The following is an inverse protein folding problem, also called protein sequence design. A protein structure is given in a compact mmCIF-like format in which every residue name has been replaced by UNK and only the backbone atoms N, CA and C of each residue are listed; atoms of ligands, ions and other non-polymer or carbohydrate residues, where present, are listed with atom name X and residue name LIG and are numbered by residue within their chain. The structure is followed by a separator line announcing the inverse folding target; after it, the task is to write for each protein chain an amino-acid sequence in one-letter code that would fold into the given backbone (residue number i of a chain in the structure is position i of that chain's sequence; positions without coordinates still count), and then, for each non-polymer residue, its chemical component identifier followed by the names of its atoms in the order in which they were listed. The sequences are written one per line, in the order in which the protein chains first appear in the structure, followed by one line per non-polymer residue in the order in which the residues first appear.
data_IF_932594247084
#
_entry.id   IF_932594247084
#
_cell.length_a   1.000
_cell.length_b   1.000
_cell.length_c   1.000
_cell.angle_alpha   90.00
_cell.angle_beta   90.00
_cell.angle_gamma   90.00
#
_symmetry.space_group_name_H-M   'P 1'
#
loop_
_entity.id
_entity.type
_entity.pdbx_description
1 polymer ?
#
# COMPACT_ATOMS: atom_id res chain seq x y z
N UNK A 1 -27.76 -17.29 -10.91
CA UNK A 1 -26.44 -16.97 -11.29
C UNK A 1 -25.42 -16.59 -9.92
N UNK A 2 -25.53 -17.59 -9.12
CA UNK A 2 -24.78 -17.39 -7.92
C UNK A 2 -23.51 -16.76 -8.04
N UNK A 3 -23.13 -15.78 -7.60
CA UNK A 3 -21.93 -15.11 -7.12
C UNK A 3 -21.46 -15.79 -6.28
N UNK A 4 -20.14 -16.71 -6.97
CA UNK A 4 -19.03 -17.02 -6.06
C UNK A 4 -18.84 -16.35 -5.21
N UNK A 5 -17.88 -16.37 -4.05
CA UNK A 5 -17.87 -15.66 -2.97
C UNK A 5 -16.14 -15.22 -3.73
N UNK A 6 -15.67 -14.31 -3.91
CA UNK A 6 -14.38 -13.70 -4.11
C UNK A 6 -13.47 -14.40 -3.00
N UNK A 7 -12.81 -15.35 -3.28
CA UNK A 7 -11.97 -16.06 -2.55
C UNK A 7 -10.67 -15.23 -3.31
N UNK A 8 -10.18 -14.62 -2.02
CA UNK A 8 -8.84 -13.84 -2.39
C UNK A 8 -7.92 -15.13 -3.03
N UNK A 9 -7.07 -14.21 -4.58
CA UNK A 9 -6.85 -15.42 -4.99
C UNK A 9 -5.28 -15.32 -4.20
N UNK A 10 -5.33 -16.22 -3.74
CA UNK A 10 -3.32 -16.47 -2.92
C UNK A 10 -2.12 -16.89 -3.26
N UNK A 11 -2.37 -17.51 -4.69
CA UNK A 11 -1.57 -17.79 -5.39
C UNK A 11 -1.12 -16.31 -6.19
N UNK A 12 -2.00 -15.77 -7.05
CA UNK A 12 -1.82 -14.56 -7.64
C UNK A 12 -1.29 -13.37 -6.59
N UNK A 13 -1.54 -13.38 -5.33
CA UNK A 13 -1.38 -12.57 -4.20
C UNK A 13 0.30 -12.84 -4.01
N UNK A 14 0.85 -13.87 -3.58
CA UNK A 14 2.10 -14.32 -3.36
C UNK A 14 3.04 -14.45 -4.52
N UNK A 15 2.10 -14.63 -5.78
CA UNK A 15 3.01 -14.36 -7.00
C UNK A 15 3.66 -12.67 -7.34
N UNK A 16 2.32 -12.23 -7.20
CA UNK A 16 2.82 -10.60 -7.17
C UNK A 16 3.48 -9.99 -6.29
N UNK A 17 3.50 -10.69 -4.63
CA UNK A 17 4.47 -10.16 -3.60
C UNK A 17 5.99 -10.83 -3.70
N UNK A 18 6.16 -11.52 -4.70
CA UNK A 18 7.54 -11.95 -4.95
C UNK A 18 8.13 -11.48 -6.15
N UNK A 19 7.24 -10.69 -6.96
CA UNK A 19 8.28 -10.29 -8.35
C UNK A 19 8.88 -9.33 -7.45
N UNK A 20 9.89 -8.65 -8.62
CA UNK A 20 10.77 -7.21 -8.26
C UNK A 20 10.23 -6.52 -9.28
N UNK A 21 9.83 -5.35 -8.93
CA UNK A 21 9.44 -4.33 -9.98
C UNK A 21 10.19 -3.68 -10.42
N UNK A 22 10.16 -2.74 -11.05
CA UNK A 22 11.07 -1.66 -12.02
C UNK A 22 10.39 -0.87 -12.15
N UNK A 23 10.64 0.54 -12.92
CA UNK A 23 9.94 1.61 -13.64
C UNK A 23 9.73 1.29 -14.61
N UNK A 24 9.83 0.06 -15.20
CA UNK A 24 9.41 -0.20 -16.78
C UNK A 24 8.24 -1.43 -16.53
N UNK A 25 7.96 -1.58 -15.19
CA UNK A 25 6.95 -2.79 -14.87
C UNK A 25 7.14 -2.72 -13.57
N UNK A 26 5.69 -2.01 -13.06
CA UNK A 26 4.98 -2.27 -11.69
C UNK A 26 3.83 -3.52 -11.83
N UNK A 27 3.56 -4.85 -10.66
CA UNK A 27 2.29 -5.84 -10.71
C UNK A 27 1.64 -4.72 -10.19
N UNK A 28 -0.28 -4.17 -10.45
CA UNK A 28 -0.76 -3.50 -9.38
C UNK A 28 -2.15 -4.49 -9.52
N UNK A 29 -2.51 -4.96 -7.89
CA UNK A 29 -3.70 -5.22 -7.59
C UNK A 29 -4.83 -4.57 -7.56
N UNK A 30 -6.27 -4.87 -7.92
CA UNK A 30 -7.11 -4.26 -8.01
C UNK A 30 -8.75 -5.11 -7.88
N UNK A 31 -9.51 -4.51 -7.69
CA UNK A 31 -11.06 -5.49 -7.59
C UNK A 31 -11.11 -6.32 -6.93
N UNK A 32 -10.98 -6.32 -5.62
CA UNK A 32 -10.74 -6.79 -4.45
C UNK A 32 -9.70 -8.28 -4.09
N UNK A 33 -9.09 -8.91 -3.13
CA UNK A 33 -8.11 -9.54 -3.48
C UNK A 33 -7.57 -10.33 -4.00
N UNK A 34 -6.84 -9.39 -5.03
CA UNK A 34 -5.53 -9.17 -5.91
C UNK A 34 -6.83 -9.59 -7.28
N UNK A 35 -8.42 -9.88 -7.57
CA UNK A 35 -8.68 -10.67 -8.46
C UNK A 35 -8.09 -10.19 -9.68
N UNK A 36 -7.60 -9.30 -10.03
CA UNK A 36 -7.26 -8.52 -11.29
C UNK A 36 -5.41 -7.84 -10.78
N UNK A 37 -5.16 -7.90 -11.54
CA UNK A 37 -3.84 -7.70 -11.73
C UNK A 37 -3.36 -6.48 -12.95
N UNK A 38 -2.53 -5.58 -13.26
CA UNK A 38 -2.36 -4.92 -14.38
C UNK A 38 -0.70 -4.70 -13.78
N UNK A 39 -0.03 -4.66 -15.28
CA UNK A 39 0.75 -4.19 -15.45
C UNK A 39 1.04 -2.86 -15.72
N UNK A 40 2.16 -1.85 -15.04
CA UNK A 40 2.33 -0.21 -15.40
C UNK A 40 3.54 -0.18 -15.36
N UNK A 41 4.25 0.92 -16.10
CA UNK A 41 5.32 1.11 -16.50
C UNK A 41 4.66 2.71 -15.30
N UNK A 42 6.20 3.33 -15.19
CA UNK A 42 6.19 4.93 -14.74
C UNK A 42 7.53 5.64 -15.25
N UNK A 43 7.24 6.70 -16.01
CA UNK A 43 7.91 7.47 -16.80
C UNK A 43 8.66 8.09 -16.12
N UNK A 44 10.25 8.47 -17.01
CA UNK A 44 11.11 9.35 -16.03
C UNK A 44 10.83 10.33 -15.28
N UNK A 45 9.78 11.16 -16.07
CA UNK A 45 8.98 12.48 -15.45
C UNK A 45 8.51 12.71 -14.39
N UNK A 46 7.47 11.23 -14.50
CA UNK A 46 6.66 11.46 -13.57
C UNK A 46 7.20 10.53 -11.74
N UNK A 47 8.30 9.69 -12.39
CA UNK A 47 9.36 9.38 -11.10
C UNK A 47 9.92 10.76 -10.62
N UNK A 48 10.49 11.54 -11.53
CA UNK A 48 11.28 12.50 -10.65
C UNK A 48 10.11 13.35 -9.93
N UNK A 49 8.89 13.00 -10.41
CA UNK A 49 8.02 14.14 -9.73
C UNK A 49 7.50 13.27 -8.39
N UNK A 50 7.61 12.08 -8.23
CA UNK A 50 7.47 11.93 -7.10
C UNK A 50 8.70 11.52 -6.26
N UNK A 51 9.98 11.66 -6.49
CA UNK A 51 10.79 11.88 -5.43
C UNK A 51 10.94 13.29 -4.73
N UNK A 52 10.12 14.32 -5.67
CA UNK A 52 10.19 15.21 -4.68
C UNK A 52 9.54 15.56 -3.21
N UNK A 53 9.01 14.48 -2.98
CA UNK A 53 7.88 14.19 -1.58
C UNK A 53 9.18 13.61 -0.81
N UNK A 54 10.72 13.73 -1.22
CA UNK A 54 11.85 12.78 -0.25
C UNK A 54 13.01 14.17 -0.70
N UNK A 55 12.40 15.26 -0.82
CA UNK A 55 13.73 16.38 -0.97
C UNK A 55 13.41 17.65 -0.10
N UNK A 56 14.46 17.85 0.52
CA UNK A 56 15.64 16.95 0.85
C UNK A 56 15.59 15.61 1.06
N UNK A 57 16.77 14.68 1.01
CA UNK A 57 16.65 13.35 1.42
C UNK A 57 16.39 13.18 2.99
N UNK A 58 15.83 12.16 3.08
CA UNK A 58 15.52 11.76 4.97
C UNK A 58 17.12 12.11 5.57
N UNK A 59 16.85 12.54 6.71
CA UNK A 59 17.97 12.82 7.79
C UNK A 59 18.41 11.52 8.64
N UNK A 60 16.85 10.99 9.12
CA UNK A 60 16.44 10.04 9.82
C UNK A 60 15.04 9.52 9.79
N UNK A 61 15.05 8.41 10.33
CA UNK A 61 14.53 7.29 10.24
C UNK A 61 12.65 8.32 10.55
N UNK A 62 12.33 8.88 11.46
CA UNK A 62 10.74 9.72 11.32
C UNK A 62 10.57 10.53 10.60
N UNK A 63 11.59 11.35 9.20
CA UNK A 63 11.65 11.51 8.41
C UNK A 63 11.73 11.33 6.90
N UNK A 64 11.85 9.60 7.27
CA UNK A 64 12.15 8.69 5.56
C UNK A 64 10.41 8.26 5.96
N UNK A 65 10.11 7.54 6.87
CA UNK A 65 8.56 7.30 7.04
C UNK A 65 7.87 8.85 6.41
N UNK A 66 7.57 9.57 6.55
CA UNK A 66 7.07 11.13 5.99
C UNK A 66 7.40 11.20 4.85
N UNK A 67 8.54 10.53 4.01
CA UNK A 67 8.61 10.56 2.71
C UNK A 67 7.82 9.67 2.10
N UNK A 68 7.68 8.43 2.81
CA UNK A 68 7.79 7.02 2.49
C UNK A 68 5.73 7.54 2.22
N UNK A 69 5.34 7.96 3.26
CA UNK A 69 3.97 8.75 3.00
C UNK A 69 3.17 9.09 1.60
N UNK A 70 3.88 10.35 1.76
CA UNK A 70 3.61 11.20 0.56
C UNK A 70 3.99 10.70 -0.88
N UNK A 71 5.20 9.77 -0.38
CA UNK A 71 6.04 9.27 -1.87
C UNK A 71 4.44 8.06 -3.12
N UNK A 72 3.82 7.25 -1.82
CA UNK A 72 3.00 6.76 -1.77
C UNK A 72 2.15 7.15 -2.27
N UNK A 73 1.22 8.11 -1.58
CA UNK A 73 0.10 9.33 -2.07
C UNK A 73 0.51 9.77 -3.34
N UNK A 74 1.62 10.21 -4.48
CA UNK A 74 2.17 10.23 -5.33
C UNK A 74 1.83 8.93 -6.25
N UNK A 75 2.18 7.97 -5.91
CA UNK A 75 2.22 6.36 -6.58
C UNK A 75 0.83 6.02 -6.84
N UNK A 76 -0.07 6.12 -6.33
CA UNK A 76 -1.09 6.13 -6.47
C UNK A 76 -1.97 6.72 -7.62
N UNK A 77 -1.97 8.12 -7.65
CA UNK A 77 -2.55 9.14 -8.42
C UNK A 77 -1.56 8.94 -9.72
N UNK A 78 -0.53 8.39 -9.77
CA UNK A 78 0.37 8.10 -11.25
C UNK A 78 0.08 6.77 -11.79
N UNK A 79 -0.07 5.60 -10.80
CA UNK A 79 -0.65 4.49 -11.47
C UNK A 79 -2.25 4.36 -11.85
N UNK A 80 -3.01 4.82 -10.39
CA UNK A 80 -4.39 4.93 -10.35
C UNK A 80 -5.22 5.22 -12.01
N UNK A 81 -4.56 6.68 -12.78
CA UNK A 81 -5.05 7.01 -13.52
C UNK A 81 -4.62 5.74 -14.97
N UNK A 82 -3.68 5.02 -14.80
CA UNK A 82 -3.09 3.87 -15.91
C UNK A 82 -4.16 2.99 -15.60
N UNK A 83 -4.24 2.49 -14.51
CA UNK A 83 -5.16 1.08 -13.94
C UNK A 83 -6.32 1.12 -14.10
N UNK A 84 -7.00 2.44 -13.66
CA UNK A 84 -8.46 2.62 -13.15
C UNK A 84 -8.70 2.76 -12.18
N UNK A 85 -7.58 3.03 -11.14
CA UNK A 85 -8.06 2.59 -10.04
C UNK A 85 -7.96 4.24 -9.35
N UNK A 86 -7.91 5.19 -10.04
CA UNK A 86 -7.82 6.50 -9.37
C UNK A 86 -9.00 7.28 -8.59
N UNK A 87 -10.32 6.00 -8.97
CA UNK A 87 -10.96 6.69 -8.19
C UNK A 87 -11.52 5.78 -6.88
N UNK A 88 -10.51 5.08 -6.37
CA UNK A 88 -10.25 4.19 -5.41
C UNK A 88 -10.82 4.77 -3.75
N UNK A 89 -11.90 4.40 -2.81
CA UNK A 89 -12.39 4.84 -2.14
C UNK A 89 -11.49 4.27 -0.97
N UNK A 90 -11.41 5.17 0.10
CA UNK A 90 -10.37 4.38 1.66
C UNK A 90 -11.44 3.32 1.72
N UNK A 91 -11.80 2.34 2.76
CA UNK A 91 -12.21 1.35 3.03
C UNK A 91 -12.53 0.47 1.97
N UNK A 92 -12.85 -1.13 2.55
CA UNK A 92 -13.83 -2.20 1.79
C UNK A 92 -14.80 -2.55 1.67
N UNK A 93 -15.78 -2.52 2.98
CA UNK A 93 -17.02 -2.43 2.80
C UNK A 93 -18.14 -1.41 2.80
N UNK A 94 -18.82 -1.37 1.43
CA UNK A 94 -19.90 -0.34 1.04
C UNK A 94 -19.44 -0.36 -0.56
N UNK A 95 -18.25 -0.36 -0.87
CA UNK A 95 -17.14 0.06 -2.09
C UNK A 95 -16.64 -0.92 -3.14
N UNK A 96 -17.30 -2.20 -3.24
CA UNK A 96 -17.34 -2.90 -4.31
C UNK A 96 -17.50 -2.84 -5.30
N UNK A 97 -18.79 -2.55 -5.70
CA UNK A 97 -19.52 -2.04 -6.92
C UNK A 97 -18.88 -0.92 -7.78
N UNK A 98 -17.66 0.02 -6.66
CA UNK A 98 -17.06 0.97 -7.89
C UNK A 98 -16.18 0.77 -8.51
N UNK A 99 -16.10 0.95 -9.50
CA UNK A 99 -14.88 0.52 -10.35
C UNK A 99 -13.52 1.15 -10.13
N UNK A 100 -12.77 0.19 -10.13
CA UNK A 100 -11.41 0.71 -9.69
C UNK A 100 -11.47 0.43 -7.83
N UNK A 101 -12.32 -0.08 -7.46
CA UNK A 101 -12.03 -0.24 -5.60
C UNK A 101 -10.87 -0.97 -5.90
N UNK A 102 -10.17 -1.28 -4.53
CA UNK A 102 -9.37 -1.64 -4.22
C UNK A 102 -9.67 -2.17 -2.02
N UNK A 103 -9.27 -3.46 -1.80
CA UNK A 103 -9.38 -3.73 -0.81
C UNK A 103 -7.96 -3.68 0.11
N UNK A 104 -8.07 -4.16 1.37
CA UNK A 104 -7.09 -3.52 2.25
C UNK A 104 -5.87 -4.78 1.72
N UNK A 105 -5.92 -5.92 0.82
CA UNK A 105 -4.59 -7.05 0.17
C UNK A 105 -4.72 -6.22 -0.81
N UNK A 106 -5.25 -5.50 -1.77
CA UNK A 106 -5.13 -4.75 -2.38
C UNK A 106 -3.75 -4.05 -2.83
N UNK A 107 -4.61 -2.56 -1.96
CA UNK A 107 -3.78 -1.58 -0.92
C UNK A 107 -2.37 -2.03 -0.52
N UNK A 108 -2.39 -3.29 0.36
CA UNK A 108 -1.06 -3.92 1.12
C UNK A 108 0.25 -4.57 0.03
N UNK A 109 -0.51 -5.19 -0.90
CA UNK A 109 0.66 -5.76 -1.96
C UNK A 109 0.98 -4.53 -2.97
N UNK A 110 0.02 -3.78 -3.30
CA UNK A 110 0.10 -2.52 -4.40
C UNK A 110 1.50 -1.39 -3.54
N UNK A 111 1.54 -1.42 -2.62
CA UNK A 111 2.20 -0.34 -1.28
C UNK A 111 3.37 -1.15 -1.18
N UNK A 112 3.17 -2.34 -0.38
CA UNK A 112 4.34 -3.45 -0.81
C UNK A 112 5.38 -3.30 -2.09
N UNK A 113 4.72 -3.21 -3.04
CA UNK A 113 5.50 -2.86 -4.76
C UNK A 113 6.09 -1.38 -4.78
N UNK A 114 5.60 -0.63 -4.24
CA UNK A 114 5.79 1.06 -4.24
C UNK A 114 7.08 1.12 -3.63
N UNK A 115 7.44 0.39 -2.54
CA UNK A 115 8.10 0.38 -1.63
C UNK A 115 9.27 -0.41 -1.80
N UNK A 116 9.22 -1.57 -2.57
CA UNK A 116 10.36 -1.91 -3.41
C UNK A 116 10.66 -0.82 -4.22
N UNK A 117 9.89 -0.30 -5.23
CA UNK A 117 10.91 0.56 -6.35
C UNK A 117 11.44 1.44 -5.42
N UNK A 118 10.83 2.05 -4.12
CA UNK A 118 11.88 2.88 -3.15
C UNK A 118 13.13 2.39 -2.55
N UNK A 119 13.27 1.34 -2.25
CA UNK A 119 14.19 0.65 -1.72
C UNK A 119 15.32 0.48 -3.33
N UNK A 120 14.92 -0.13 -4.44
CA UNK A 120 15.96 -0.06 -5.36
C UNK A 120 16.58 0.97 -5.82
N UNK A 121 15.88 2.12 -6.02
CA UNK A 121 16.02 3.38 -5.79
C UNK A 121 17.00 4.21 -4.66
N UNK A 122 17.57 3.71 -3.43
CA UNK A 122 18.25 3.97 -2.55
C UNK A 122 17.70 5.00 -1.73
N UNK A 123 15.99 5.13 -1.96
CA UNK A 123 15.00 5.65 -1.10
C UNK A 123 14.88 5.78 0.24
N UNK A 124 14.90 4.15 0.79
CA UNK A 124 15.20 3.49 1.65
C UNK A 124 16.46 3.59 2.62
N UNK A 125 16.19 4.33 3.24
CA UNK A 125 17.68 4.34 4.36
C UNK A 125 17.79 3.55 5.66
N UNK A 126 16.44 4.05 6.43
CA UNK A 126 16.34 3.89 7.59
C UNK A 126 15.64 2.66 8.00
N UNK A 127 14.83 2.16 6.80
CA UNK A 127 14.03 0.94 7.03
C UNK A 127 14.45 0.05 5.94
N UNK A 128 13.59 -1.38 6.46
CA UNK A 128 13.76 -2.63 5.88
C UNK A 128 12.30 -2.64 5.61
N UNK A 129 11.82 -3.31 4.04
CA UNK A 129 10.98 -3.78 3.99
C UNK A 129 10.45 -5.05 4.61
N UNK A 130 9.11 -5.23 5.16
CA UNK A 130 8.80 -7.01 5.53
C UNK A 130 7.59 -7.62 5.55
N UNK A 131 7.65 -8.74 5.59
CA UNK A 131 5.85 -9.32 5.08
C UNK A 131 5.23 -8.40 5.20
N UNK A 132 3.87 -8.70 4.32
CA UNK A 132 2.57 -7.90 4.95
C UNK A 132 1.95 -8.20 5.94
N UNK A 133 1.33 -7.65 6.80
CA UNK A 133 1.38 -7.77 8.38
C UNK A 133 0.10 -7.58 8.55
N UNK A 134 -0.80 -8.24 9.13
CA UNK A 134 -2.45 -8.63 9.80
C UNK A 134 -2.80 -8.59 11.13
N UNK A 135 -4.01 -8.13 11.32
CA UNK A 135 -4.48 -8.06 12.43
C UNK A 135 -6.15 -8.38 12.01
N UNK A 136 -7.09 -8.86 13.62
CA UNK A 136 -8.37 -9.14 13.68
C UNK A 136 -8.88 -10.27 12.64
N UNK A 137 -8.48 -11.40 13.73
CA UNK A 137 -8.91 -12.45 13.99
C UNK A 137 -9.99 -13.40 15.14
N UNK A 138 -11.15 -13.56 14.62
CA UNK A 138 -12.07 -14.93 15.64
C UNK A 138 -12.99 -13.62 16.86
N UNK A 139 -12.14 -12.47 17.61
CA UNK A 139 -13.41 -12.18 18.18
C UNK A 139 -13.56 -10.50 18.43
N UNK A 140 -12.16 -9.78 17.75
CA UNK A 140 -12.12 -8.27 17.81
C UNK A 140 -12.10 -7.42 16.80
N UNK A 141 -12.57 -7.93 15.38
CA UNK A 141 -12.58 -7.07 14.34
C UNK A 141 -12.73 -7.80 13.09
N UNK A 142 -13.04 -7.20 12.18
CA UNK A 142 -12.60 -8.17 10.43
C UNK A 142 -11.21 -8.26 10.67
N UNK A 143 -10.50 -9.24 9.75
CA UNK A 143 -9.19 -9.28 9.49
C UNK A 143 -8.65 -8.07 7.93
N UNK A 144 -7.89 -7.52 8.60
CA UNK A 144 -7.38 -6.54 7.86
C UNK A 144 -6.17 -6.92 7.44
N UNK A 145 -5.39 -6.25 6.12
CA UNK A 145 -3.79 -6.26 5.98
C UNK A 145 -3.47 -5.25 5.85
N UNK A 146 -2.24 -4.98 5.78
CA UNK A 146 -1.10 -3.68 5.26
C UNK A 146 0.28 -4.35 5.27
N UNK A 147 0.86 -3.14 4.20
CA UNK A 147 2.21 -3.22 4.23
C UNK A 147 2.85 -3.15 5.52
N UNK A 148 4.27 -3.34 5.64
CA UNK A 148 4.70 -2.95 7.02
C UNK A 148 6.42 -2.67 6.64
N UNK A 149 6.85 -2.25 7.55
CA UNK A 149 8.58 -1.89 7.28
C UNK A 149 8.95 -1.69 8.88
N UNK A 150 10.46 -2.08 9.35
CA UNK A 150 11.19 -2.43 10.02
C UNK A 150 12.34 -1.42 10.37
N UNK A 151 12.63 -0.32 11.23
CA UNK A 151 13.61 0.61 11.33
C UNK A 151 14.64 -0.09 11.60
N UNK A 152 16.38 0.27 10.91
CA UNK A 152 16.94 -0.81 11.36
C UNK A 152 17.79 -0.61 12.38
N UNK A 153 17.87 0.58 12.81
CA UNK A 153 18.38 0.53 14.35
C UNK A 153 17.96 0.27 15.60
N UNK A 154 16.55 0.25 15.42
CA UNK A 154 15.94 0.00 16.67
C UNK A 154 15.50 -0.65 16.73
N UNK A 155 15.61 -1.71 15.28
CA UNK A 155 14.25 -2.96 15.07
C UNK A 155 12.95 -2.36 15.52
N UNK A 156 12.22 -1.17 15.70
CA UNK A 156 10.41 -0.75 15.63
C UNK A 156 10.01 -1.01 14.75
N UNK A 157 8.72 -1.90 14.19
CA UNK A 157 8.49 -1.82 13.46
C UNK A 157 6.97 -1.08 13.05
N UNK A 158 6.57 -0.41 11.95
CA UNK A 158 5.56 0.42 11.62
C UNK A 158 4.50 -0.35 10.69
N UNK A 159 3.30 -0.38 10.84
CA UNK A 159 2.48 -0.73 9.83
C UNK A 159 2.54 0.59 8.74
N UNK A 160 2.35 0.25 7.61
CA UNK A 160 2.18 1.23 6.36
C UNK A 160 0.98 1.31 5.71
N UNK A 161 -0.30 1.71 6.09
CA UNK A 161 -1.33 1.58 5.46
C UNK A 161 -2.15 2.56 4.64
N UNK A 162 -2.50 2.58 3.34
CA UNK A 162 -3.04 3.04 2.78
C UNK A 162 -4.44 3.43 2.32
N UNK A 163 -5.00 2.43 2.81
CA UNK A 163 -6.75 1.74 2.77
C UNK A 163 -7.46 2.80 3.86
N UNK A 164 -6.95 3.67 4.30
CA UNK A 164 -7.92 4.42 5.34
C UNK A 164 -8.86 5.70 4.58
N UNK A 165 -8.26 6.22 3.24
CA UNK A 165 -8.72 7.35 2.50
C UNK A 165 -8.72 6.99 1.20
N UNK A 166 -9.30 7.47 0.43
CA UNK A 166 -9.42 7.92 -0.78
C UNK A 166 -7.98 7.79 -1.70
N UNK A 167 -7.73 7.28 -2.61
CA UNK A 167 -6.87 7.54 -3.85
C UNK A 167 -6.03 8.35 -3.70
N UNK A 168 -4.77 8.43 -3.54
CA UNK A 168 -3.98 9.42 -3.14
C UNK A 168 -3.48 10.47 -2.42
N UNK A 169 -3.94 9.55 -1.44
CA UNK A 169 -4.18 10.20 0.36
C UNK A 169 -2.50 9.98 0.91
N UNK A 170 -2.06 10.67 1.52
CA UNK A 170 -0.24 10.09 2.42
C UNK A 170 -0.69 8.48 3.13
N UNK A 171 -0.22 7.73 2.41
CA UNK A 171 -0.54 6.42 3.61
C UNK A 171 -0.30 6.65 5.28
N UNK A 172 -0.85 5.69 6.13
CA UNK A 172 -0.64 6.16 6.81
C UNK A 172 0.14 5.35 8.13
N UNK A 173 1.46 6.05 8.45
CA UNK A 173 2.23 5.29 9.01
C UNK A 173 2.61 5.27 10.37
N UNK A 174 2.11 4.34 11.28
CA UNK A 174 2.16 4.02 12.70
C UNK A 174 2.57 3.15 13.79
N UNK A 175 2.97 2.86 14.62
CA UNK A 175 3.95 1.67 15.12
C UNK A 175 2.63 0.57 15.29
N UNK A 176 3.74 -0.48 14.97
CA UNK A 176 2.79 -2.07 14.76
C UNK A 176 2.04 -2.55 15.96
N UNK A 177 2.75 -2.35 16.70
CA UNK A 177 1.70 -2.10 18.07
C UNK A 177 0.34 -1.69 18.27
N UNK A 178 0.51 -0.37 18.16
CA UNK A 178 -0.76 0.13 18.03
C UNK A 178 -1.44 0.23 16.74
N UNK A 179 -0.90 -0.01 15.77
CA UNK A 179 -1.92 -0.58 14.71
C UNK A 179 -2.78 -2.18 14.68
N UNK A 180 -2.18 -2.84 15.61
CA UNK A 180 -2.41 -4.19 16.16
C UNK A 180 -3.72 -4.05 16.76
N UNK A 181 -4.00 -3.12 17.77
CA UNK A 181 -4.72 -3.21 18.35
C UNK A 181 -6.29 -2.65 17.94
N UNK A 182 -6.24 -2.10 16.13
CA UNK A 182 -7.70 -2.03 15.75
C UNK A 182 -7.12 -0.67 15.49
N UNK A 183 -6.46 -0.09 15.99
CA UNK A 183 -6.21 1.34 15.89
C UNK A 183 -6.82 1.76 14.37
N UNK A 184 -7.36 3.16 14.49
CA UNK A 184 -8.04 4.03 12.75
C UNK A 184 -8.10 4.92 13.01
N UNK A 185 -7.65 6.03 11.85
CA UNK A 185 -8.00 7.51 12.37
C UNK A 185 -9.20 7.90 12.42
N UNK A 186 -9.32 8.92 13.31
CA UNK A 186 -10.62 9.20 13.77
C UNK A 186 -11.53 9.74 12.83
N UNK A 187 -10.81 10.66 11.82
CA UNK A 187 -11.45 11.10 10.38
C UNK A 187 -11.85 10.40 9.59
N UNK A 188 -11.21 8.86 9.43
CA UNK A 188 -10.97 7.85 8.44
C UNK A 188 -12.84 7.51 8.57
N UNK A 189 -13.24 7.81 7.63
CA UNK A 189 -14.47 6.64 6.72
C UNK A 189 -14.51 5.41 6.30
N UNK A 190 -13.21 4.69 6.48
CA UNK A 190 -13.11 3.39 6.07
C UNK A 190 -13.63 2.42 7.22
N UNK A 191 -14.31 1.55 6.15
CA UNK A 191 -14.70 0.50 7.10
C UNK A 191 -14.62 -1.18 6.56
#
# INVERSE_FOLDING_TARGET
MTALPAHADVEVMNHVLQQTPDLSGIAICHGGGCSRVTTTGIAPEEWQQLQQACQPMPAHAEAERTCIAEMLAGFERVVGVKTGTDADRGGTFGNSAHAGQMDCNDEAINTTNYLKLMQQQGLLQFHEIMDVARRGFFFNGWPHTTAAIREIESGQRYAVDAWFYDNGHPAVIIPFETWKTGWKPDDSRAR
#
